data_IF_806562872136
#
_entry.id   IF_806562872136
#
_cell.length_a   1.000
_cell.length_b   1.000
_cell.length_c   1.000
_cell.angle_alpha   90.00
_cell.angle_beta   90.00
_cell.angle_gamma   90.00
#
_symmetry.space_group_name_H-M   'P 1'
#
loop_
_entity.id
_entity.type
_entity.pdbx_description
1 polymer ?
#
# COMPACT_ATOMS: atom_id res chain seq x y z
N UNK A 1 17.26 5.07 -20.96
CA UNK A 1 16.26 5.64 -20.26
C UNK A 1 16.21 5.32 -19.04
N UNK A 2 16.85 5.72 -18.08
CA UNK A 2 17.48 4.93 -16.51
C UNK A 2 15.68 5.15 -16.05
N UNK A 3 15.26 3.78 -15.73
CA UNK A 3 13.71 3.45 -15.47
C UNK A 3 13.84 3.07 -13.66
N UNK A 4 12.81 4.09 -12.81
CA UNK A 4 12.87 3.75 -11.32
C UNK A 4 11.42 2.77 -11.07
N UNK A 5 11.51 2.24 -10.26
CA UNK A 5 10.26 1.24 -9.95
C UNK A 5 9.82 1.55 -8.40
N UNK A 6 8.72 2.17 -8.18
CA UNK A 6 7.58 2.02 -7.11
C UNK A 6 7.09 0.39 -6.76
N UNK A 7 6.28 0.40 -5.70
CA UNK A 7 5.28 -1.05 -5.33
C UNK A 7 3.73 -0.45 -5.40
N UNK A 8 3.07 -1.59 -6.02
CA UNK A 8 1.48 -1.78 -6.09
C UNK A 8 0.87 -2.85 -6.11
N UNK A 9 -0.24 -3.48 -4.96
CA UNK A 9 -0.71 -4.95 -4.65
C UNK A 9 -1.21 -5.02 -6.25
N UNK A 10 -1.18 -5.95 -6.72
CA UNK A 10 -2.53 -6.63 -7.63
C UNK A 10 -2.73 -8.21 -7.15
N UNK A 11 -4.14 -8.82 -7.12
CA UNK A 11 -4.63 -9.90 -6.36
C UNK A 11 -5.43 -10.59 -7.44
N UNK A 12 -4.51 -11.84 -8.08
CA UNK A 12 -5.04 -12.44 -8.96
C UNK A 12 -4.77 -14.67 -8.59
N UNK A 13 -6.33 -15.23 -8.47
CA UNK A 13 -5.74 -16.20 -8.45
C UNK A 13 -6.45 -17.25 -9.44
N UNK A 14 -6.07 -17.75 -10.98
CA UNK A 14 -6.85 -18.95 -11.83
C UNK A 14 -6.81 -19.78 -11.33
N UNK A 15 -8.17 -20.23 -10.98
CA UNK A 15 -8.54 -22.00 -10.30
C UNK A 15 -9.74 -22.01 -11.63
N UNK A 16 -9.86 -23.24 -12.23
CA UNK A 16 -10.68 -23.76 -12.95
C UNK A 16 -11.39 -24.54 -12.12
N UNK A 17 -12.81 -23.55 -12.38
CA UNK A 17 -13.82 -24.64 -11.43
C UNK A 17 -14.44 -25.59 -12.31
N UNK A 18 -15.65 -26.82 -11.81
CA UNK A 18 -15.56 -27.41 -12.71
C UNK A 18 -17.79 -27.12 -13.37
N UNK A 19 -17.87 -25.79 -12.40
CA UNK A 19 -19.27 -25.43 -12.27
C UNK A 19 -19.21 -24.28 -13.17
N UNK A 20 -20.15 -24.81 -14.38
CA UNK A 20 -20.08 -23.34 -15.38
C UNK A 20 -21.02 -22.12 -14.65
N UNK A 21 -20.17 -21.58 -14.14
CA UNK A 21 -20.74 -20.16 -14.04
C UNK A 21 -20.37 -19.17 -15.02
N UNK A 22 -21.76 -18.82 -15.50
CA UNK A 22 -21.66 -17.58 -17.10
C UNK A 22 -20.48 -17.02 -17.12
N UNK A 23 -19.22 -16.26 -17.13
CA UNK A 23 -18.47 -15.72 -17.06
C UNK A 23 -19.04 -14.29 -16.98
N UNK A 24 -18.65 -13.44 -16.35
CA UNK A 24 -19.54 -11.33 -15.90
C UNK A 24 -18.23 -10.70 -16.43
N UNK A 25 -17.05 -11.27 -17.31
CA UNK A 25 -15.84 -10.35 -17.41
C UNK A 25 -14.89 -9.86 -16.27
N UNK A 26 -13.92 -9.37 -16.26
CA UNK A 26 -13.06 -8.85 -15.36
C UNK A 26 -13.08 -8.02 -14.63
N UNK A 27 -13.31 -7.70 -13.47
CA UNK A 27 -13.71 -6.38 -12.23
C UNK A 27 -12.26 -6.14 -11.24
N UNK A 28 -11.32 -4.92 -12.02
CA UNK A 28 -10.72 -4.29 -11.04
C UNK A 28 -11.14 -3.03 -10.12
N UNK A 29 -11.14 -3.78 -9.24
CA UNK A 29 -11.82 -3.15 -7.47
C UNK A 29 -10.35 -1.97 -6.92
N UNK A 30 -10.52 -0.84 -6.61
CA UNK A 30 -9.49 -0.23 -5.92
C UNK A 30 -9.97 0.44 -4.85
N UNK A 31 -9.87 -0.10 -3.92
CA UNK A 31 -9.81 0.06 -2.36
C UNK A 31 -9.51 1.55 -1.54
N UNK A 32 -9.99 2.22 -1.19
CA UNK A 32 -9.68 3.74 -0.85
C UNK A 32 -9.54 3.40 0.67
N UNK A 33 -9.12 4.00 2.00
CA UNK A 33 -8.79 4.30 3.27
C UNK A 33 -9.46 3.80 3.74
N UNK A 34 -10.78 4.26 3.46
CA UNK A 34 -12.50 3.58 4.12
C UNK A 34 -12.15 2.23 4.46
N UNK A 35 -11.62 1.28 3.18
CA UNK A 35 -11.86 -0.27 2.74
C UNK A 35 -11.09 -1.02 3.82
N UNK A 36 -9.63 -0.04 4.13
CA UNK A 36 -8.44 -1.02 5.03
C UNK A 36 -8.55 -0.28 6.38
N UNK A 37 -9.46 0.57 7.06
CA UNK A 37 -9.44 1.27 8.09
C UNK A 37 -8.08 1.96 8.23
N UNK A 38 -7.55 3.00 9.24
CA UNK A 38 -6.58 3.60 9.46
C UNK A 38 -5.78 3.04 10.64
N UNK A 39 -5.79 2.00 11.49
CA UNK A 39 -5.20 1.27 12.54
C UNK A 39 -5.67 0.03 11.90
N UNK A 40 -4.91 -0.75 13.09
CA UNK A 40 -4.43 -2.09 13.08
C UNK A 40 -6.04 -2.72 13.25
N UNK A 41 -6.67 -2.42 14.20
CA UNK A 41 -8.08 -3.25 14.33
C UNK A 41 -9.25 -2.25 13.88
N UNK A 42 -9.31 -1.31 13.36
CA UNK A 42 -10.08 -0.32 12.20
C UNK A 42 -9.33 -1.50 10.54
N UNK A 43 -8.98 -1.61 10.46
CA UNK A 43 -8.30 -2.45 9.23
C UNK A 43 -9.03 -3.72 9.61
N UNK A 44 -8.66 -4.71 10.54
CA UNK A 44 -9.34 -6.08 11.01
C UNK A 44 -11.03 -5.88 10.41
N UNK A 45 -11.63 -4.85 11.12
CA UNK A 45 -12.84 -4.57 10.97
C UNK A 45 -13.36 -4.06 9.51
N UNK A 46 -12.32 -3.23 9.07
CA UNK A 46 -13.17 -2.79 7.52
C UNK A 46 -12.66 -3.85 6.20
N UNK A 47 -11.63 -4.62 6.03
CA UNK A 47 -11.00 -5.75 5.63
C UNK A 47 -12.30 -6.86 6.08
N UNK A 48 -13.11 -7.11 6.44
CA UNK A 48 -13.75 -7.84 6.87
C UNK A 48 -15.24 -7.62 5.76
N UNK A 49 -15.72 -6.25 6.38
CA UNK A 49 -16.63 -6.27 5.85
C UNK A 49 -16.38 -5.93 3.99
N UNK A 50 -15.19 -5.30 3.36
CA UNK A 50 -14.95 -4.98 1.97
C UNK A 50 -14.90 -6.89 1.86
N UNK A 51 -14.38 -8.12 2.58
CA UNK A 51 -14.07 -9.21 1.57
C UNK A 51 -15.96 -9.53 1.36
N UNK A 52 -17.44 -9.70 2.26
CA UNK A 52 -18.07 -9.67 2.07
C UNK A 52 -18.42 -9.13 0.38
N UNK A 53 -18.33 -7.82 0.32
CA UNK A 53 -18.18 -7.34 -0.71
C UNK A 53 -17.92 -7.52 -2.21
N UNK A 54 -16.39 -8.38 -1.99
CA UNK A 54 -15.82 -8.37 -2.75
C UNK A 54 -16.28 -9.90 -3.07
N UNK A 55 -16.65 -10.60 -2.33
CA UNK A 55 -16.65 -11.95 -2.65
C UNK A 55 -18.63 -12.14 -3.50
N UNK A 56 -19.43 -11.18 -2.92
CA UNK A 56 -20.71 -11.09 -3.81
C UNK A 56 -20.32 -11.38 -5.19
N UNK A 57 -19.18 -10.01 -5.55
CA UNK A 57 -18.89 -10.53 -6.75
C UNK A 57 -18.25 -11.13 -7.78
N UNK A 58 -17.90 -11.64 -6.59
CA UNK A 58 -17.25 -13.49 -7.21
C UNK A 58 -18.17 -14.51 -7.57
N UNK A 59 -19.16 -14.27 -6.20
CA UNK A 59 -20.54 -15.28 -6.35
C UNK A 59 -21.15 -15.15 -7.95
N UNK A 60 -21.41 -13.73 -8.36
CA UNK A 60 -22.05 -13.57 -9.42
C UNK A 60 -21.16 -13.87 -10.47
N UNK A 61 -19.98 -14.26 -10.82
CA UNK A 61 -18.98 -14.93 -11.52
C UNK A 61 -17.95 -14.10 -12.08
N UNK A 62 -18.36 -12.92 -11.66
CA UNK A 62 -16.64 -11.93 -12.49
C UNK A 62 -15.61 -12.32 -11.47
N UNK A 63 -14.43 -12.11 -12.50
CA UNK A 63 -12.94 -12.08 -11.69
C UNK A 63 -12.74 -11.31 -11.45
N UNK A 64 -12.43 -11.21 -10.15
CA UNK A 64 -11.52 -9.70 -9.54
C UNK A 64 -10.40 -9.93 -9.21
N UNK A 65 -10.01 -8.44 -9.18
CA UNK A 65 -8.53 -8.29 -9.06
C UNK A 65 -8.93 -6.92 -8.57
N UNK A 66 -8.33 -7.39 -6.95
CA UNK A 66 -8.22 -5.89 -5.38
C UNK A 66 -6.91 -5.39 -5.96
N UNK A 67 -6.77 -4.13 -5.90
CA UNK A 67 -5.80 -3.29 -5.37
C UNK A 67 -6.34 -2.27 -4.68
N UNK A 68 -4.98 -1.71 -3.83
CA UNK A 68 -5.63 -0.89 -2.81
C UNK A 68 -4.61 0.15 -2.28
N UNK A 69 -5.37 1.21 -1.50
CA UNK A 69 -4.06 2.49 -1.04
C UNK A 69 -3.46 1.76 0.21
N UNK A 70 -2.12 2.44 0.86
CA UNK A 70 -1.87 1.99 1.84
C UNK A 70 -1.52 3.49 2.81
N UNK A 71 -1.80 4.29 3.03
CA UNK A 71 -1.71 5.77 3.33
C UNK A 71 -1.36 5.65 4.99
N UNK A 72 -2.50 5.09 5.61
CA UNK A 72 -2.52 4.79 7.19
C UNK A 72 -1.21 3.81 7.22
N UNK A 73 -1.40 2.85 6.99
CA UNK A 73 -0.52 2.01 6.89
C UNK A 73 1.12 1.97 6.74
N UNK A 74 1.26 2.09 6.07
CA UNK A 74 3.25 2.72 5.48
C UNK A 74 3.19 3.86 6.36
N UNK A 75 2.73 5.27 7.03
CA UNK A 75 2.54 5.96 7.98
C UNK A 75 3.08 5.08 8.99
N UNK A 76 2.39 4.29 9.43
CA UNK A 76 2.98 3.88 10.83
C UNK A 76 3.81 3.03 10.91
N UNK A 77 4.18 2.32 9.88
CA UNK A 77 5.50 1.47 9.48
C UNK A 77 7.24 2.73 9.64
N UNK A 78 6.57 4.10 8.87
CA UNK A 78 7.35 4.56 8.30
C UNK A 78 7.94 5.21 9.65
N UNK A 79 7.02 5.42 10.87
CA UNK A 79 7.18 6.51 11.67
C UNK A 79 7.75 5.21 13.22
N UNK A 80 7.13 3.83 12.63
CA UNK A 80 7.84 2.97 14.08
C UNK A 80 9.38 2.96 13.82
N UNK A 81 9.47 2.79 12.66
CA UNK A 81 10.83 2.72 11.80
C UNK A 81 11.86 3.88 12.10
N UNK A 82 11.22 5.19 12.22
CA UNK A 82 11.95 6.47 12.46
C UNK A 82 11.73 6.24 14.24
N UNK A 83 10.89 6.04 14.72
CA UNK A 83 10.97 5.93 16.43
C UNK A 83 12.34 4.82 16.99
N UNK A 84 12.23 3.70 16.37
CA UNK A 84 13.60 2.97 16.30
C UNK A 84 14.92 3.66 15.88
N UNK A 85 14.92 4.21 14.95
CA UNK A 85 16.10 4.84 14.45
C UNK A 85 16.65 6.05 15.47
N UNK A 86 15.93 6.54 16.56
CA UNK A 86 16.12 7.28 17.70
C UNK A 86 16.55 6.38 19.28
N UNK A 87 16.10 5.18 19.30
CA UNK A 87 16.86 4.75 19.91
C UNK A 87 18.22 4.44 20.21
N UNK A 88 19.22 3.82 21.34
CA UNK A 88 20.03 3.07 21.60
C UNK A 88 20.37 1.90 20.41
N UNK A 89 19.67 1.63 20.07
CA UNK A 89 19.59 0.32 19.25
C UNK A 89 20.10 0.48 17.73
N UNK A 90 20.23 1.83 17.70
CA UNK A 90 20.47 3.01 16.26
C UNK A 90 19.75 2.09 14.71
N UNK A 91 18.72 1.10 14.90
CA UNK A 91 17.93 0.76 14.27
C UNK A 91 17.82 1.49 12.36
N UNK A 92 18.02 1.50 11.64
CA UNK A 92 18.14 2.72 10.32
C UNK A 92 16.79 2.42 10.19
N UNK A 93 16.86 3.90 9.42
CA UNK A 93 15.44 3.92 9.12
C UNK A 93 15.46 3.76 7.43
N UNK A 94 14.34 2.71 7.06
CA UNK A 94 14.03 2.33 6.04
C UNK A 94 13.52 3.07 5.35
N UNK A 95 14.13 2.92 3.61
CA UNK A 95 13.79 3.67 2.50
C UNK A 95 11.83 3.74 2.35
N UNK A 96 11.37 4.59 1.49
CA UNK A 96 10.06 4.56 1.73
C UNK A 96 9.70 3.64 0.69
N UNK A 97 10.70 2.92 -0.37
CA UNK A 97 9.85 1.99 -1.09
C UNK A 97 10.23 0.45 -0.21
N UNK A 98 10.70 0.27 0.50
CA UNK A 98 10.57 -0.74 2.10
C UNK A 98 9.55 -0.75 2.40
N UNK A 99 9.39 0.50 3.15
CA UNK A 99 7.89 0.62 3.80
C UNK A 99 6.86 0.38 2.85
N UNK A 100 6.97 0.61 1.54
CA UNK A 100 5.79 0.36 0.85
C UNK A 100 5.57 -0.79 0.57
N UNK A 101 6.61 -1.82 0.53
CA UNK A 101 6.96 -3.56 0.63
C UNK A 101 6.29 -4.14 1.42
N UNK A 102 6.24 -3.94 3.04
CA UNK A 102 6.15 -4.03 3.97
C UNK A 102 4.68 -3.85 4.40
N UNK A 103 3.81 -2.50 3.62
CA UNK A 103 3.14 -2.36 3.93
C UNK A 103 1.95 -3.02 3.00
N UNK A 104 2.25 -3.73 1.45
CA UNK A 104 1.30 -4.30 0.59
C UNK A 104 1.79 -6.13 1.37
N UNK A 105 2.67 -6.27 1.78
CA UNK A 105 2.61 -7.64 2.69
C UNK A 105 1.43 -7.68 3.93
N UNK A 106 1.62 -6.70 4.47
CA UNK A 106 0.73 -7.34 5.86
C UNK A 106 -1.26 -6.46 4.90
N UNK A 107 -1.26 -5.64 4.65
CA UNK A 107 -2.74 -5.59 4.22
C UNK A 107 -2.76 -6.35 3.28
N UNK A 108 -2.33 -7.13 2.34
CA UNK A 108 -2.68 -8.28 1.56
C UNK A 108 -2.76 -9.68 2.40
N UNK A 109 -1.96 -9.85 3.40
CA UNK A 109 -1.88 -10.83 4.35
C UNK A 109 -4.04 -10.68 4.90
N UNK A 110 -3.90 -9.15 5.29
CA UNK A 110 -5.12 -9.40 5.85
C UNK A 110 -6.31 -9.98 5.25
N UNK A 111 -6.11 -8.72 3.81
CA UNK A 111 -6.85 -8.81 2.91
C UNK A 111 -7.49 -10.95 1.95
N UNK A 112 -5.99 -11.30 2.13
CA UNK A 112 -5.97 -12.56 1.66
C UNK A 112 -6.90 -13.56 2.56
N UNK A 113 -6.73 -13.56 4.12
CA UNK A 113 -7.30 -14.23 4.99
C UNK A 113 -8.87 -14.04 5.23
N UNK A 114 -8.75 -12.37 5.01
CA UNK A 114 -10.90 -12.27 5.16
C UNK A 114 -11.34 -12.88 3.63
N UNK A 115 -10.64 -12.88 2.76
CA UNK A 115 -11.01 -13.42 1.30
C UNK A 115 -11.64 -14.54 1.66
N UNK A 116 -10.64 -15.07 2.19
CA UNK A 116 -10.55 -16.60 2.07
C UNK A 116 -11.61 -17.14 2.92
N UNK A 117 -11.58 -16.52 4.33
CA UNK A 117 -12.97 -17.07 5.44
C UNK A 117 -14.20 -17.14 4.99
N UNK A 118 -14.03 -15.69 3.67
CA UNK A 118 -15.52 -15.59 3.25
C UNK A 118 -16.08 -16.16 2.21
N UNK A 119 -14.58 -16.62 1.26
CA UNK A 119 -15.18 -17.54 0.22
C UNK A 119 -15.65 -18.93 0.57
N UNK A 120 -14.72 -19.97 1.55
CA UNK A 120 -14.87 -20.96 2.30
C UNK A 120 -16.82 -20.71 3.07
N UNK A 121 -17.05 -19.65 3.63
CA UNK A 121 -17.86 -19.77 4.48
C UNK A 121 -19.37 -19.84 3.74
N UNK A 122 -18.94 -19.53 2.14
CA UNK A 122 -20.01 -19.91 1.41
C UNK A 122 -20.06 -20.64 0.14
N UNK A 123 -19.14 -21.77 0.51
CA UNK A 123 -18.80 -23.01 0.07
C UNK A 123 -18.23 -23.07 -1.45
N UNK A 124 -16.93 -22.02 -1.94
CA UNK A 124 -16.92 -20.99 -2.89
C UNK A 124 -15.13 -21.67 -2.32
N UNK A 125 -14.85 -22.82 -3.31
CA UNK A 125 -13.25 -22.67 -3.23
C UNK A 125 -12.77 -22.25 -4.29
N UNK A 126 -11.87 -20.77 -4.17
CA UNK A 126 -11.08 -20.16 -4.94
C UNK A 126 -9.82 -19.76 -4.31
N UNK A 127 -8.95 -19.81 -4.74
CA UNK A 127 -7.49 -19.20 -4.36
C UNK A 127 -7.41 -18.06 -4.25
N UNK A 128 -6.64 -17.00 -3.48
CA UNK A 128 -6.64 -16.01 -3.06
C UNK A 128 -5.12 -16.03 -2.95
N UNK A 129 -4.28 -14.98 -3.76
CA UNK A 129 -3.03 -14.43 -3.64
C UNK A 129 -2.69 -13.16 -3.62
N UNK A 130 -1.97 -12.45 -2.65
CA UNK A 130 -1.42 -11.35 -2.67
C UNK A 130 0.03 -11.30 -3.52
N UNK A 131 0.10 -10.61 -4.52
CA UNK A 131 1.64 -10.19 -5.20
C UNK A 131 1.92 -8.88 -4.72
N UNK A 132 3.10 -8.75 -4.03
CA UNK A 132 3.94 -7.84 -4.09
C UNK A 132 4.43 -7.64 -5.08
N UNK A 133 4.21 -6.14 -5.68
CA UNK A 133 4.30 -5.72 -7.15
C UNK A 133 4.77 -4.66 -7.40
N UNK A 134 5.68 -4.29 -8.45
CA UNK A 134 6.83 -3.38 -8.60
C UNK A 134 5.73 -2.03 -9.79
N UNK A 135 5.69 -0.70 -10.11
CA UNK A 135 5.47 0.05 -10.56
C UNK A 135 6.05 0.91 -11.69
N UNK A 136 6.47 0.95 -12.37
CA UNK A 136 7.49 1.84 -13.38
C UNK A 136 7.04 3.63 -13.06
N UNK A 137 8.16 4.27 -13.06
CA UNK A 137 7.79 5.52 -12.80
C UNK A 137 8.99 5.85 -14.14
N UNK A 138 8.72 7.02 -14.59
CA UNK A 138 9.94 8.20 -15.16
C UNK A 138 11.18 8.85 -14.45
N UNK A 139 12.12 8.00 -14.63
CA UNK A 139 12.90 8.96 -13.47
C UNK A 139 13.71 10.36 -13.83
N UNK A 140 13.10 10.72 -14.95
CA UNK A 140 12.68 12.25 -15.38
C UNK A 140 11.86 13.31 -14.70
N UNK A 141 11.03 12.30 -13.94
CA UNK A 141 9.20 12.69 -13.72
C UNK A 141 9.82 13.69 -13.03
N UNK A 142 8.83 14.99 -13.27
CA UNK A 142 9.38 16.63 -12.50
C UNK A 142 9.13 16.28 -10.77
N UNK A 143 8.55 15.53 -10.49
CA UNK A 143 7.97 15.15 -8.95
C UNK A 143 9.58 14.73 -8.18
N UNK A 144 10.50 14.41 -8.47
CA UNK A 144 11.61 14.56 -8.30
C UNK A 144 12.87 15.52 -7.64
N UNK A 145 12.38 16.66 -8.70
CA UNK A 145 13.06 17.66 -8.54
C UNK A 145 12.39 18.58 -7.47
N UNK A 146 11.04 18.61 -7.52
CA UNK A 146 10.21 18.76 -6.17
C UNK A 146 9.58 18.36 -5.14
N UNK A 147 10.33 17.17 -4.07
CA UNK A 147 9.22 16.44 -3.47
C UNK A 147 8.34 17.49 -2.88
N UNK A 148 7.00 16.96 -2.74
CA UNK A 148 5.82 17.72 -2.22
C UNK A 148 5.09 16.87 -0.99
N UNK A 149 4.97 15.75 -0.97
CA UNK A 149 3.93 14.68 -0.60
C UNK A 149 5.12 14.29 0.70
N UNK A 150 4.11 14.83 1.77
CA UNK A 150 4.23 14.63 3.54
C UNK A 150 4.41 13.20 4.02
N UNK A 151 4.75 12.86 4.66
CA UNK A 151 5.32 11.49 5.13
C UNK A 151 6.04 11.64 6.47
N UNK A 152 5.42 10.34 7.35
CA UNK A 152 6.27 10.23 8.73
C UNK A 152 5.94 11.20 9.39
N UNK A 153 6.26 11.20 10.67
CA UNK A 153 6.58 12.46 11.82
C UNK A 153 6.96 14.16 11.69
N UNK A 154 6.51 14.79 13.15
CA UNK A 154 6.91 16.29 12.51
C UNK A 154 8.23 16.20 13.54
N UNK A 155 9.09 17.39 12.63
CA UNK A 155 10.52 17.16 13.39
C UNK A 155 10.34 18.93 13.83
N UNK A 156 11.23 19.32 14.69
CA UNK A 156 11.78 20.51 14.91
C UNK A 156 12.53 21.18 13.95
N UNK A 157 12.80 22.49 13.27
CA UNK A 157 13.80 22.81 12.88
C UNK A 157 15.30 22.43 12.79
N UNK A 158 15.48 22.43 14.24
CA UNK A 158 17.15 21.94 14.27
C UNK A 158 17.15 20.21 13.81
N UNK A 159 16.20 19.59 14.26
CA UNK A 159 15.56 18.08 13.81
C UNK A 159 15.65 18.00 12.56
N UNK A 160 15.00 18.96 11.36
CA UNK A 160 14.87 19.52 9.97
C UNK A 160 16.80 19.61 9.51
N UNK A 161 17.12 20.27 9.98
CA UNK A 161 18.89 20.62 9.62
C UNK A 161 19.45 19.39 9.35
N UNK A 162 19.80 18.88 10.59
CA UNK A 162 20.13 17.25 10.77
C UNK A 162 19.38 16.38 9.75
N UNK A 163 18.78 16.32 9.74
CA UNK A 163 18.26 15.01 8.79
C UNK A 163 18.33 15.30 7.01
N UNK A 164 18.53 17.11 7.18
CA UNK A 164 18.75 17.31 5.87
C UNK A 164 19.92 17.03 5.26
N UNK A 165 21.29 17.37 6.26
CA UNK A 165 22.29 16.74 5.90
C UNK A 165 22.52 15.57 5.44
N UNK A 166 22.07 14.30 6.29
CA UNK A 166 21.72 13.49 6.11
C UNK A 166 21.24 12.92 4.58
N UNK A 167 21.27 13.81 4.16
CA UNK A 167 20.56 13.87 2.25
C UNK A 167 18.36 13.36 2.47
N UNK A 168 18.16 13.63 3.23
CA UNK A 168 16.12 13.68 3.15
C UNK A 168 16.09 14.88 3.42
N UNK A 169 14.66 15.19 1.90
CA UNK A 169 14.49 16.66 1.82
C UNK A 169 13.01 16.45 3.07
N UNK A 170 13.18 17.82 3.87
CA UNK A 170 11.74 18.25 4.48
C UNK A 170 11.45 19.39 4.38
N UNK A 171 10.42 19.52 4.74
CA UNK A 171 9.64 21.04 4.08
C UNK A 171 8.89 21.31 5.83
N UNK A 172 8.41 22.49 5.96
CA UNK A 172 7.84 23.25 6.77
C UNK A 172 6.29 22.63 6.12
N UNK A 173 5.30 22.30 7.45
CA UNK A 173 4.41 22.03 7.03
C UNK A 173 2.64 22.69 8.22
N UNK A 174 2.66 24.29 7.55
CA UNK A 174 1.92 25.24 7.74
C UNK A 174 1.52 25.18 9.61
N UNK A 175 2.72 25.39 10.14
CA UNK A 175 3.05 26.30 11.54
C UNK A 175 3.13 24.27 12.13
N UNK A 176 3.27 23.71 11.82
CA UNK A 176 3.11 22.35 12.86
C UNK A 176 4.65 21.69 12.86
N UNK A 177 5.11 22.19 12.25
CA UNK A 177 6.94 21.63 12.27
C UNK A 177 7.27 21.62 10.78
N UNK A 178 8.29 20.63 10.58
CA UNK A 178 8.80 20.03 9.53
C UNK A 178 8.37 18.85 9.36
N UNK A 179 8.31 18.72 7.80
CA UNK A 179 8.16 17.28 6.95
C UNK A 179 9.19 16.28 6.31
N UNK A 180 8.96 14.95 6.97
CA UNK A 180 10.00 14.63 5.32
C UNK A 180 9.33 14.52 3.77
N UNK A 181 9.76 14.72 3.23
CA UNK A 181 8.55 14.81 1.79
C UNK A 181 9.01 13.99 0.83
N UNK A 182 8.55 13.19 -0.14
CA UNK A 182 8.64 12.02 -1.22
C UNK A 182 7.95 12.93 -2.17
N UNK A 183 8.72 12.31 -3.47
CA UNK A 183 8.45 12.39 -4.84
C UNK A 183 7.28 11.27 -4.92
N UNK A 184 6.30 12.07 -5.36
CA UNK A 184 5.07 11.25 -5.94
C UNK A 184 4.61 11.40 -7.57
N UNK A 185 5.98 10.70 -8.34
CA UNK A 185 5.45 10.76 -9.66
C UNK A 185 4.23 10.01 -9.98
N UNK A 186 3.90 10.17 -12.28
CA UNK A 186 3.31 9.88 -12.16
C UNK A 186 3.76 7.74 -12.76
N UNK A 187 2.44 6.50 -12.44
CA UNK A 187 3.01 5.63 -12.99
C UNK A 187 3.34 5.35 -14.33
N UNK A 188 4.34 5.05 -14.95
CA UNK A 188 4.77 4.37 -16.63
C UNK A 188 3.51 3.46 -16.76
N UNK A 189 3.22 3.34 -18.13
CA UNK A 189 2.68 2.16 -18.76
C UNK A 189 4.05 1.52 -19.34
N UNK A 190 4.92 0.06 -19.95
CA UNK A 190 5.64 0.00 -20.27
C UNK A 190 4.65 -0.77 -21.73
N UNK A 191 4.53 -0.24 -22.87
CA UNK A 191 3.73 -0.68 -24.08
C UNK A 191 4.95 -0.61 -25.15
#
# INVERSE_FOLDING_TARGET
MSKKRCLYLCATGRGSSPHRVSHLGSVVLALGGNALGDDLAGQMKAVKITSQAIVDLIAQGHEVIVTHGNGPQVGMINQAFEAAAKTEAHSPMLPMSVCVALSQGYIGYDLQNALREELLSRGINKPVATLVTQVEVDANDPAFLNPTKPIGSFFTEQEAELLTKQGYTLKEDAGRGYRRVVASPKPVDDH
#
